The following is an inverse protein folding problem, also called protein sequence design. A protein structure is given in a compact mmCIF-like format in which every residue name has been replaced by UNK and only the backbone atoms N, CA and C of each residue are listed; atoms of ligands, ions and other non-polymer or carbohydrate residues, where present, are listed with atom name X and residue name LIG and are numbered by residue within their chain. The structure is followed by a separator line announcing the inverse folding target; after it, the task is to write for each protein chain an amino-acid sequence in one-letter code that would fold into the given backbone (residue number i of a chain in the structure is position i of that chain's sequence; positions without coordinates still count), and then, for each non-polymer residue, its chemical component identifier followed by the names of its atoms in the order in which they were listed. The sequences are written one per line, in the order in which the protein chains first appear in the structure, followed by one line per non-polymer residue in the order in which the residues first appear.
data_IF_674955030860
#
_entry.id   IF_674955030860
#
_cell.length_a   1.000
_cell.length_b   1.000
_cell.length_c   1.000
_cell.angle_alpha   90.00
_cell.angle_beta   90.00
_cell.angle_gamma   90.00
#
_symmetry.space_group_name_H-M   'P 1'
#
loop_
_entity.id
_entity.type
_entity.pdbx_description
1 polymer ?
#
# COMPACT_ATOMS: atom_id res chain seq x y z
N UNK A 1 38.12 33.55 -42.65
CA UNK A 1 37.17 34.57 -41.73
C UNK A 1 38.04 33.19 -40.80
N UNK A 2 37.98 34.10 -39.70
CA UNK A 2 38.27 33.07 -38.75
C UNK A 2 37.41 32.68 -37.77
N UNK A 3 37.32 31.29 -37.26
CA UNK A 3 35.99 30.95 -36.34
C UNK A 3 35.64 32.07 -35.46
N UNK A 4 36.49 32.58 -34.70
CA UNK A 4 37.00 33.76 -33.86
C UNK A 4 35.81 34.83 -34.59
N UNK A 5 35.72 35.28 -35.25
CA UNK A 5 34.85 36.15 -36.23
C UNK A 5 33.69 35.64 -36.21
N UNK A 6 33.37 34.98 -36.40
CA UNK A 6 31.60 34.05 -36.63
C UNK A 6 31.28 33.82 -35.30
N UNK A 7 32.22 33.94 -33.94
CA UNK A 7 31.50 33.31 -32.65
C UNK A 7 31.39 35.06 -32.13
N UNK A 8 32.11 36.26 -32.48
CA UNK A 8 32.03 37.75 -31.95
C UNK A 8 30.59 38.06 -32.89
N UNK A 9 30.30 38.03 -33.98
CA UNK A 9 29.20 38.15 -34.79
C UNK A 9 27.76 37.55 -33.81
N UNK A 10 27.95 36.07 -33.09
CA UNK A 10 26.82 35.87 -32.58
C UNK A 10 27.10 36.04 -31.14
N UNK A 11 27.78 37.03 -30.57
CA UNK A 11 27.88 37.38 -29.29
C UNK A 11 26.39 37.34 -28.45
N UNK A 12 25.57 38.05 -29.11
CA UNK A 12 23.85 37.65 -28.51
C UNK A 12 23.23 36.36 -28.47
N UNK A 13 24.11 35.69 -29.20
CA UNK A 13 23.45 34.18 -29.00
C UNK A 13 24.01 33.37 -27.90
N UNK A 14 25.38 33.47 -27.90
CA UNK A 14 26.44 33.17 -27.13
C UNK A 14 25.50 33.44 -25.52
N UNK A 15 25.44 34.61 -25.39
CA UNK A 15 25.01 35.68 -24.17
C UNK A 15 23.42 34.95 -23.98
N UNK A 16 22.64 34.80 -24.69
CA UNK A 16 21.44 34.34 -24.79
C UNK A 16 21.39 32.64 -24.05
N UNK A 17 21.71 31.91 -24.87
CA UNK A 17 22.66 30.58 -24.42
C UNK A 17 23.15 30.18 -23.06
N UNK A 18 23.67 31.16 -22.84
CA UNK A 18 24.73 30.83 -21.17
C UNK A 18 23.49 31.80 -20.74
N UNK A 19 22.88 32.59 -21.01
CA UNK A 19 21.45 33.39 -20.03
C UNK A 19 20.70 32.15 -19.27
N UNK A 20 20.15 31.28 -20.19
CA UNK A 20 19.17 30.28 -20.48
C UNK A 20 19.76 29.24 -19.68
N UNK A 21 21.24 28.73 -20.04
CA UNK A 21 21.84 27.48 -19.05
C UNK A 21 21.88 28.14 -17.74
N UNK A 22 22.25 29.31 -17.52
CA UNK A 22 22.09 29.67 -15.53
C UNK A 22 20.71 29.81 -15.23
N UNK A 23 19.89 30.50 -15.80
CA UNK A 23 18.59 29.82 -15.69
C UNK A 23 17.92 28.70 -15.06
N UNK A 24 17.88 27.61 -15.79
CA UNK A 24 17.78 25.95 -15.73
C UNK A 24 18.16 25.93 -14.33
N UNK A 25 19.09 26.08 -13.98
CA UNK A 25 19.70 26.06 -12.24
C UNK A 25 18.73 26.99 -11.55
N UNK A 26 18.28 27.77 -11.63
CA UNK A 26 17.51 28.56 -10.96
C UNK A 26 16.11 28.23 -10.49
N UNK A 27 15.95 27.29 -11.85
CA UNK A 27 14.21 26.97 -11.71
C UNK A 27 14.07 25.72 -10.30
N UNK A 28 13.44 25.72 -9.33
CA UNK A 28 13.95 24.32 -8.55
C UNK A 28 13.36 23.09 -9.20
N UNK A 29 14.04 21.93 -9.32
CA UNK A 29 13.72 20.22 -9.80
C UNK A 29 11.99 20.76 -9.86
N UNK A 30 11.53 20.36 -8.69
CA UNK A 30 9.89 20.41 -7.98
C UNK A 30 9.09 21.35 -9.73
N UNK A 31 9.30 22.16 -9.78
CA UNK A 31 9.04 23.92 -10.64
C UNK A 31 9.07 22.90 -11.84
N UNK A 32 9.89 22.39 -12.66
CA UNK A 32 9.93 21.66 -13.62
C UNK A 32 9.67 20.21 -13.74
N UNK A 33 9.69 19.96 -12.78
CA UNK A 33 8.54 18.73 -12.62
C UNK A 33 6.92 18.90 -12.96
N UNK A 34 6.51 20.18 -12.01
CA UNK A 34 5.65 20.93 -12.05
C UNK A 34 5.29 21.31 -13.72
N UNK A 35 5.99 21.40 -14.36
CA UNK A 35 5.78 22.07 -15.43
C UNK A 35 5.65 20.66 -16.84
N UNK A 36 6.68 20.22 -16.65
CA UNK A 36 6.50 18.96 -17.14
C UNK A 36 5.58 17.86 -17.11
N UNK A 37 5.52 17.67 -15.35
CA UNK A 37 4.25 17.28 -14.78
C UNK A 37 2.95 16.74 -15.38
N UNK A 38 2.23 17.97 -16.02
CA UNK A 38 1.37 17.69 -16.59
C UNK A 38 1.48 15.93 -17.59
N UNK A 39 2.40 15.51 -17.73
CA UNK A 39 2.43 14.55 -18.60
C UNK A 39 2.93 12.94 -17.94
N UNK A 40 3.28 13.51 -16.30
CA UNK A 40 4.16 12.58 -15.76
C UNK A 40 3.26 12.32 -14.01
N UNK A 41 2.47 13.12 -13.95
CA UNK A 41 1.29 13.67 -13.04
C UNK A 41 -0.35 13.11 -13.18
N UNK A 42 -0.29 13.00 -14.79
CA UNK A 42 -1.71 11.89 -15.34
C UNK A 42 -1.27 10.39 -15.67
N UNK A 43 0.17 9.35 -15.40
CA UNK A 43 0.04 8.41 -15.47
C UNK A 43 -0.25 7.59 -14.43
N UNK A 44 -1.76 7.08 -14.59
CA UNK A 44 -1.94 5.86 -13.90
C UNK A 44 -1.39 4.67 -13.59
N UNK A 45 -1.11 4.31 -12.36
CA UNK A 45 -0.15 3.33 -11.32
C UNK A 45 -1.46 1.69 -11.85
N UNK A 46 -2.62 2.42 -12.01
CA UNK A 46 -3.67 1.16 -11.84
C UNK A 46 -4.94 1.47 -11.82
N UNK A 47 -6.04 1.17 -11.84
CA UNK A 47 -7.46 1.78 -11.42
C UNK A 47 -8.23 0.34 -10.93
N UNK A 48 -9.00 0.98 -9.94
CA UNK A 48 -9.91 0.48 -8.57
C UNK A 48 -11.19 0.57 -9.14
N UNK A 49 -11.92 -0.15 -9.06
CA UNK A 49 -13.54 0.17 -9.29
C UNK A 49 -14.18 1.27 -10.30
N UNK A 50 -13.34 1.37 -11.33
CA UNK A 50 -13.47 2.50 -12.18
C UNK A 50 -12.83 4.29 -11.73
N UNK A 51 -12.05 4.23 -10.97
CA UNK A 51 -11.20 5.11 -10.12
C UNK A 51 -9.56 4.73 -10.47
N UNK A 52 -9.20 5.55 -11.12
CA UNK A 52 -7.85 5.90 -11.63
C UNK A 52 -6.88 6.24 -10.33
N UNK A 53 -5.83 5.04 -9.58
CA UNK A 53 -4.36 5.81 -8.96
C UNK A 53 -3.30 6.39 -9.82
N UNK A 54 -3.47 7.67 -9.13
CA UNK A 54 -2.22 7.90 -9.61
C UNK A 54 -0.91 8.04 -8.92
N UNK A 55 0.03 7.16 -10.27
CA UNK A 55 1.34 7.28 -10.00
C UNK A 55 1.95 7.78 -9.06
N UNK A 56 1.88 9.02 -9.06
CA UNK A 56 2.73 10.15 -7.59
C UNK A 56 2.14 9.43 -6.47
N UNK A 57 0.53 9.51 -6.16
CA UNK A 57 0.38 8.86 -5.07
C UNK A 57 0.94 7.73 -4.58
N UNK A 58 0.42 7.02 -5.14
CA UNK A 58 1.42 5.40 -5.20
C UNK A 58 2.97 5.82 -4.68
N UNK A 59 3.45 6.46 -5.37
CA UNK A 59 5.04 6.65 -5.12
C UNK A 59 5.33 7.43 -3.66
N UNK A 60 4.21 7.93 -3.64
CA UNK A 60 4.91 8.86 -2.32
C UNK A 60 4.05 8.27 -1.05
N UNK A 61 3.01 7.55 -1.31
CA UNK A 61 2.84 6.04 -0.30
C UNK A 61 3.59 5.30 -0.10
N UNK A 62 4.46 4.85 -1.06
CA UNK A 62 5.48 3.67 -0.90
C UNK A 62 7.01 4.39 -0.21
N UNK A 63 6.93 5.43 -0.24
CA UNK A 63 8.22 6.40 0.07
C UNK A 63 7.93 6.42 1.49
N UNK A 64 6.91 6.88 1.53
CA UNK A 64 6.61 7.23 3.18
C UNK A 64 6.23 5.80 3.87
N UNK A 65 6.10 4.76 3.64
CA UNK A 65 6.36 3.41 4.02
C UNK A 65 7.45 2.73 4.45
N UNK A 66 8.24 2.96 2.92
CA UNK A 66 9.85 2.59 3.38
C UNK A 66 10.31 3.40 4.50
N UNK A 67 10.20 4.83 4.65
CA UNK A 67 10.80 5.86 5.61
C UNK A 67 9.91 4.96 7.13
N UNK A 68 8.93 4.98 7.25
CA UNK A 68 8.30 4.73 8.81
C UNK A 68 8.95 3.17 9.22
N UNK A 69 9.33 2.30 8.15
CA UNK A 69 9.19 0.72 8.55
C UNK A 69 10.73 0.55 7.92
N UNK A 70 11.29 0.96 7.42
CA UNK A 70 13.21 0.64 7.00
C UNK A 70 12.91 -0.87 6.55
N UNK A 71 11.76 -0.98 5.26
CA UNK A 71 11.97 -2.24 4.78
C UNK A 71 13.68 -2.22 3.65
N UNK A 72 13.93 -3.40 3.92
CA UNK A 72 15.44 -3.90 2.98
C UNK A 72 15.07 -4.54 1.76
N UNK A 73 13.21 -4.68 1.26
CA UNK A 73 12.94 -5.13 0.46
C UNK A 73 11.37 -3.57 0.02
N UNK A 74 12.15 -2.93 -1.11
CA UNK A 74 10.88 -1.94 -1.39
C UNK A 74 9.68 -2.66 -2.08
N UNK A 75 9.68 -4.27 -2.90
CA UNK A 75 9.00 -4.92 -3.16
C UNK A 75 8.30 -5.35 -1.96
N UNK A 76 8.04 -5.60 -0.73
CA UNK A 76 7.51 -5.43 0.54
C UNK A 76 6.99 -4.25 1.21
N UNK A 77 6.97 -3.10 0.84
CA UNK A 77 6.83 -1.59 1.04
C UNK A 77 5.80 -1.35 -0.49
N UNK A 78 6.07 -1.69 -1.65
CA UNK A 78 5.17 -1.63 -2.85
C UNK A 78 4.13 -2.47 -2.46
N UNK A 79 3.87 -4.06 -2.34
CA UNK A 79 2.70 -4.76 -2.30
C UNK A 79 1.62 -4.27 -0.86
N UNK A 80 2.39 -4.28 0.16
CA UNK A 80 1.49 -3.40 1.67
C UNK A 80 1.02 -2.16 1.22
N UNK A 81 1.85 -1.36 0.45
CA UNK A 81 0.93 0.48 0.05
C UNK A 81 -0.18 -0.41 -1.09
N UNK A 82 0.05 -1.22 -2.21
CA UNK A 82 -1.28 -1.64 -2.92
C UNK A 82 -2.50 -2.40 -2.61
N UNK A 83 -1.99 -2.97 -1.59
CA UNK A 83 -3.03 -3.64 -0.98
C UNK A 83 -4.09 -2.54 0.34
N UNK A 84 -3.18 -1.93 0.34
CA UNK A 84 -3.81 -0.90 1.46
C UNK A 84 -5.00 0.55 0.42
N UNK A 85 -4.17 0.94 -0.89
CA UNK A 85 -5.11 1.83 -1.56
C UNK A 85 -5.71 0.98 -2.43
N UNK A 86 -6.04 -0.33 -2.59
CA UNK A 86 -7.22 -1.38 -3.00
C UNK A 86 -8.22 -1.26 -1.58
N UNK A 87 -7.50 -1.72 -0.90
CA UNK A 87 -8.69 -1.38 0.57
C UNK A 87 -9.35 -0.49 0.88
N UNK A 88 -8.66 1.09 0.63
CA UNK A 88 -9.00 2.20 1.34
C UNK A 88 -10.20 2.15 -0.23
N UNK A 89 -10.42 2.13 -1.48
CA UNK A 89 -11.08 2.34 -2.36
C UNK A 89 -11.61 1.74 -2.63
N UNK A 90 -11.87 0.12 -1.94
CA UNK A 90 -12.87 -0.54 -1.75
C UNK A 90 -13.93 -0.78 -0.98
N UNK A 91 -13.72 0.07 0.46
CA UNK A 91 -14.20 0.05 1.77
C UNK A 91 -14.63 1.29 2.09
N UNK A 92 -13.81 2.43 1.73
CA UNK A 92 -14.07 3.67 2.23
C UNK A 92 -15.20 4.41 2.23
N UNK A 93 -15.95 3.84 1.02
CA UNK A 93 -17.56 4.38 0.84
C UNK A 93 -18.15 3.19 2.24
N UNK A 94 -18.37 1.97 1.89
CA UNK A 94 -18.99 1.39 2.58
C UNK A 94 -18.82 1.51 4.25
N UNK A 95 -17.41 1.82 4.52
CA UNK A 95 -17.50 2.50 5.91
C UNK A 95 -18.27 3.58 6.04
N UNK A 96 -18.43 4.73 5.56
CA UNK A 96 -19.04 6.05 5.42
C UNK A 96 -20.55 5.15 5.70
N UNK A 97 -21.22 4.55 4.91
CA UNK A 97 -22.43 4.07 4.49
C UNK A 97 -22.92 3.09 5.94
N UNK A 98 -22.08 2.64 6.40
CA UNK A 98 -22.16 1.67 7.75
C UNK A 98 -21.74 2.63 8.97
N UNK A 99 -21.42 4.06 8.94
CA UNK A 99 -21.47 5.01 9.66
C UNK A 99 -20.13 4.28 10.84
N UNK A 100 -19.01 3.40 10.52
CA UNK A 100 -17.88 3.37 11.00
C UNK A 100 -16.87 4.77 11.45
N UNK A 101 -16.56 4.57 12.55
CA UNK A 101 -15.65 5.91 12.43
C UNK A 101 -14.73 4.98 13.22
N UNK A 102 -13.68 6.03 13.72
CA UNK A 102 -12.63 5.84 15.02
C UNK A 102 -12.65 6.72 15.64
N UNK A 103 -12.97 6.77 16.85
CA UNK A 103 -12.90 7.87 18.21
C UNK A 103 -11.67 7.55 18.04
N UNK A 104 -10.99 8.94 19.20
CA UNK A 104 -10.25 9.13 19.27
C UNK A 104 -10.23 8.33 20.90
N UNK A 105 -10.83 8.05 21.30
CA UNK A 105 -10.35 6.94 22.65
C UNK A 105 -10.29 5.67 21.97
N UNK A 106 -10.97 5.52 20.97
CA UNK A 106 -10.58 4.24 20.71
C UNK A 106 -9.18 3.81 20.15
N UNK A 107 -8.62 5.37 19.38
CA UNK A 107 -7.55 5.22 18.54
C UNK A 107 -6.17 4.66 19.80
N UNK A 108 -6.76 5.59 20.71
CA UNK A 108 -5.83 5.54 21.86
C UNK A 108 -5.69 4.28 22.36
N UNK A 109 -7.08 3.59 22.80
CA UNK A 109 -6.86 2.04 23.34
C UNK A 109 -6.49 1.00 22.05
N UNK A 110 -6.39 1.11 21.03
CA UNK A 110 -5.88 0.19 20.25
C UNK A 110 -4.34 0.21 20.18
N UNK A 111 -4.15 1.38 20.52
CA UNK A 111 -2.29 1.73 20.51
C UNK A 111 -1.23 1.51 22.26
N UNK A 112 -2.23 1.91 22.87
CA UNK A 112 -1.64 1.69 23.85
C UNK A 112 -2.35 1.61 25.00
N UNK A 113 -3.92 1.02 25.37
CA UNK A 113 -5.05 1.00 26.25
C UNK A 113 -5.09 -0.40 26.61
N UNK A 114 -6.15 -0.96 27.09
CA UNK A 114 -6.39 -2.24 27.94
C UNK A 114 -6.58 -3.39 26.04
N UNK A 115 -6.87 -2.94 25.23
CA UNK A 115 -7.24 -3.32 24.14
C UNK A 115 -6.05 -3.36 22.58
N UNK A 116 -4.97 -3.49 23.12
CA UNK A 116 -3.65 -3.17 21.85
C UNK A 116 -4.42 -4.23 20.45
N UNK A 117 -4.52 -3.62 20.19
CA UNK A 117 -4.97 -4.44 18.01
C UNK A 117 -3.70 -5.23 17.73
N UNK A 118 -4.36 -6.43 17.34
CA UNK A 118 -3.18 -7.39 16.82
C UNK A 118 -1.93 -7.43 16.03
N UNK A 119 -2.92 -5.85 15.04
CA UNK A 119 -1.72 -5.90 13.50
C UNK A 119 -0.59 -4.56 14.76
N UNK A 120 -1.15 -3.78 15.68
CA UNK A 120 -0.31 -2.72 16.49
C UNK A 120 0.58 -3.45 17.19
N UNK A 121 0.12 -4.73 18.12
CA UNK A 121 1.26 -5.38 19.10
C UNK A 121 1.84 -6.20 18.19
N UNK A 122 1.57 -6.76 17.28
CA UNK A 122 2.72 -7.41 16.42
C UNK A 122 3.90 -6.43 15.92
N UNK A 123 3.38 -5.39 15.77
CA UNK A 123 4.81 -4.11 14.75
C UNK A 123 5.48 -3.41 15.77
N UNK A 124 4.62 -2.87 16.73
CA UNK A 124 5.69 -1.85 17.90
C UNK A 124 5.86 -2.62 19.18
N UNK A 125 5.47 -4.17 19.20
CA UNK A 125 5.72 -4.42 20.98
C UNK A 125 6.42 -6.10 20.84
N UNK A 126 6.33 -6.86 19.57
CA UNK A 126 6.79 -7.50 18.91
C UNK A 126 5.81 -9.07 19.85
N UNK A 127 6.60 -10.26 20.19
CA UNK A 127 5.88 -10.97 21.07
C UNK A 127 5.13 -10.74 22.34
N UNK A 128 5.51 -9.57 22.78
CA UNK A 128 4.86 -8.93 24.33
C UNK A 128 4.66 -7.59 24.31
N UNK A 129 3.35 -7.34 25.15
CA UNK A 129 2.63 -6.43 25.26
C UNK A 129 2.75 -6.44 26.73
N UNK A 130 3.61 -5.25 27.34
CA UNK A 130 3.89 -4.55 28.19
C UNK A 130 3.45 -3.27 29.19
N UNK A 131 3.29 -2.96 29.74
CA UNK A 131 3.09 -1.60 30.18
C UNK A 131 3.75 -0.50 29.98
N UNK A 132 5.31 -0.78 30.32
CA UNK A 132 6.44 -0.53 30.04
C UNK A 132 7.04 0.19 28.41
N UNK A 133 6.33 -0.79 27.41
CA UNK A 133 6.80 -1.14 26.06
C UNK A 133 5.20 0.48 25.80
N UNK A 134 4.06 0.54 26.49
CA UNK A 134 3.31 1.04 25.93
C UNK A 134 2.95 2.24 26.67
N UNK A 135 4.01 2.57 27.53
CA UNK A 135 4.26 3.62 28.21
C UNK A 135 5.50 4.19 26.43
N UNK A 136 6.32 3.94 26.61
CA UNK A 136 7.63 4.16 25.46
C UNK A 136 7.18 4.71 24.21
N UNK A 137 6.58 3.76 24.01
CA UNK A 137 5.15 4.08 22.47
C UNK A 137 4.49 5.36 22.70
N UNK A 138 4.06 5.60 23.88
CA UNK A 138 2.91 6.51 24.20
C UNK A 138 3.96 7.96 23.88
N UNK A 139 4.86 8.05 24.86
CA UNK A 139 5.98 9.05 24.11
C UNK A 139 6.84 9.35 23.47
N UNK A 140 6.82 8.15 22.66
CA UNK A 140 7.49 8.29 21.25
C UNK A 140 6.19 9.21 20.45
N UNK A 141 4.85 8.52 20.23
CA UNK A 141 4.12 8.87 19.45
C UNK A 141 3.79 10.43 19.79
N UNK A 142 4.15 11.06 21.40
CA UNK A 142 3.78 12.00 21.72
C UNK A 142 5.28 12.96 21.58
N UNK A 143 6.05 12.68 21.57
CA UNK A 143 7.24 13.33 20.75
C UNK A 143 6.99 13.62 19.34
N UNK A 144 6.56 12.39 18.15
CA UNK A 144 6.48 12.38 17.08
C UNK A 144 5.29 13.37 16.86
N UNK A 145 4.20 13.55 17.29
CA UNK A 145 3.23 14.98 17.26
C UNK A 145 3.52 16.20 17.39
N UNK A 146 4.48 16.22 18.73
CA UNK A 146 5.07 17.52 18.83
C UNK A 146 6.11 18.23 18.10
N UNK A 147 7.13 17.08 17.26
CA UNK A 147 7.75 17.75 16.57
C UNK A 147 7.32 18.04 15.16
N UNK A 148 8.30 19.23 14.37
CA UNK A 148 7.23 19.29 13.00
C UNK A 148 7.91 18.85 12.53
N UNK A 149 9.30 17.91 12.59
CA UNK A 149 9.99 17.23 11.78
C UNK A 149 9.26 15.50 11.47
N UNK A 150 8.69 15.48 13.03
CA UNK A 150 8.26 14.21 13.46
C UNK A 150 6.84 13.54 12.99
N UNK A 151 6.36 15.13 12.88
CA UNK A 151 4.90 15.07 12.44
C UNK A 151 4.59 14.33 11.29
N UNK A 152 5.17 13.90 10.18
CA UNK A 152 4.82 13.70 8.84
C UNK A 152 4.90 11.75 9.74
N UNK A 153 5.79 11.47 10.14
CA UNK A 153 5.66 9.94 9.98
C UNK A 153 4.72 9.94 11.50
N UNK A 154 4.31 10.55 12.35
CA UNK A 154 3.04 10.42 13.19
C UNK A 154 2.25 10.36 12.53
N UNK A 155 1.63 11.13 11.34
CA UNK A 155 0.25 10.74 10.61
C UNK A 155 0.38 9.73 9.41
N UNK A 156 1.98 9.04 9.35
CA UNK A 156 2.06 7.82 8.11
C UNK A 156 1.68 6.63 9.37
N UNK A 157 1.98 6.46 10.41
CA UNK A 157 1.79 5.82 11.55
C UNK A 157 -0.21 5.94 11.67
N UNK A 158 -0.48 6.72 12.28
CA UNK A 158 -1.62 6.66 12.18
C UNK A 158 -2.46 6.57 11.40
N UNK A 159 -2.53 6.80 9.81
CA UNK A 159 -3.32 6.51 8.62
C UNK A 159 -3.30 5.61 8.57
N UNK A 160 -2.13 4.43 8.79
CA UNK A 160 -1.76 2.91 8.84
C UNK A 160 -2.89 2.30 9.68
N UNK A 161 -2.64 2.90 11.34
CA UNK A 161 -3.27 2.06 12.33
C UNK A 161 -4.96 2.57 11.86
N UNK A 162 -5.46 3.29 12.03
CA UNK A 162 -7.01 3.94 11.42
C UNK A 162 -7.16 2.76 10.46
N UNK A 163 -7.00 2.88 8.97
CA UNK A 163 -7.60 1.90 8.34
C UNK A 163 -7.12 0.49 8.47
N UNK A 164 -5.78 0.06 9.15
CA UNK A 164 -6.26 -1.73 9.85
C UNK A 164 -7.66 -1.49 11.27
N UNK A 165 -7.50 -0.09 11.34
CA UNK A 165 -8.73 -0.88 12.60
C UNK A 165 -9.79 -0.63 12.04
N UNK A 166 -10.30 0.43 10.73
CA UNK A 166 -11.90 0.15 10.45
C UNK A 166 -11.78 -0.97 9.30
N UNK A 167 -10.49 -1.87 8.74
CA UNK A 167 -10.87 -2.91 8.42
C UNK A 167 -11.36 -4.06 9.56
N UNK A 168 -10.59 -3.98 10.42
CA UNK A 168 -11.04 -4.76 10.94
C UNK A 168 -12.25 -4.54 12.15
N UNK A 169 -13.37 -4.07 11.70
CA UNK A 169 -14.16 -3.13 12.18
C UNK A 169 -15.43 -3.62 11.50
N UNK A 170 -14.85 -3.76 10.41
CA UNK A 170 -15.94 -3.65 8.89
C UNK A 170 -15.97 -5.81 9.06
N UNK A 171 -14.57 -6.62 9.16
CA UNK A 171 -14.64 -7.55 9.13
C UNK A 171 -15.36 -8.33 10.16
N UNK A 172 -15.38 -8.00 11.27
CA UNK A 172 -15.96 -7.98 12.38
C UNK A 172 -17.69 -7.90 12.15
N UNK A 173 -18.07 -6.62 12.24
CA UNK A 173 -19.51 -6.66 11.52
C UNK A 173 -20.14 -7.81 10.34
N UNK A 174 -19.04 -7.80 9.28
CA UNK A 174 -19.41 -8.73 7.97
C UNK A 174 -19.83 -10.60 8.90
N UNK A 175 -18.61 -10.61 10.02
CA UNK A 175 -18.73 -11.89 10.61
C UNK A 175 -19.52 -12.16 11.64
N UNK A 176 -20.27 -10.97 12.19
CA UNK A 176 -20.83 -11.20 12.83
C UNK A 176 -22.30 -11.15 12.57
N UNK A 177 -22.93 -10.96 10.68
CA UNK A 177 -23.73 -11.19 10.39
C UNK A 177 -23.93 -12.37 9.94
N UNK A 178 -22.92 -12.74 9.59
CA UNK A 178 -22.67 -14.27 8.92
C UNK A 178 -23.15 -15.48 9.88
N UNK A 179 -24.11 -15.93 9.82
CA UNK A 179 -25.09 -16.87 11.08
C UNK A 179 -24.43 -18.42 10.22
N UNK A 180 -23.96 -19.19 10.93
CA UNK A 180 -24.37 -20.65 10.41
C UNK A 180 -24.98 -20.86 11.42
N UNK A 181 -26.01 -22.03 10.59
CA UNK A 181 -26.69 -23.26 11.04
C UNK A 181 -26.18 -24.11 11.64
N UNK A 182 -26.85 -25.00 12.54
CA UNK A 182 -26.31 -26.33 13.66
C UNK A 182 -26.10 -27.21 12.09
N UNK A 183 -27.11 -27.21 11.43
CA UNK A 183 -26.95 -27.74 10.21
C UNK A 183 -26.20 -27.82 9.04
N UNK A 184 -25.61 -26.49 8.86
CA UNK A 184 -24.45 -25.95 7.95
C UNK A 184 -23.43 -26.57 8.61
N UNK A 185 -23.11 -26.47 9.74
CA UNK A 185 -21.74 -26.95 10.33
C UNK A 185 -21.77 -28.01 10.49
N UNK A 186 -23.56 -29.23 10.47
CA UNK A 186 -22.51 -30.75 10.91
C UNK A 186 -22.31 -31.16 9.17
N UNK A 187 -23.22 -30.31 8.02
CA UNK A 187 -22.40 -30.52 6.56
C UNK A 187 -21.23 -30.29 6.46
N UNK A 188 -20.66 -29.33 7.20
CA UNK A 188 -19.30 -29.20 6.83
C UNK A 188 -18.04 -29.89 7.26
N UNK A 189 -18.57 -30.49 8.62
CA UNK A 189 -18.10 -31.28 9.79
C UNK A 189 -18.30 -32.63 8.81
N UNK A 190 -18.95 -33.16 8.58
CA UNK A 190 -19.52 -34.22 7.57
C UNK A 190 -18.64 -34.61 6.29
N UNK A 191 -18.50 -33.46 5.85
CA UNK A 191 -17.89 -33.17 4.24
C UNK A 191 -16.14 -33.20 4.40
N UNK A 192 -15.73 -32.97 5.84
CA UNK A 192 -14.14 -32.76 6.27
C UNK A 192 -14.09 -34.68 6.10
N UNK A 193 -15.05 -35.37 6.66
CA UNK A 193 -14.65 -36.40 7.61
C UNK A 193 -15.30 -37.16 6.44
N UNK A 194 -15.71 -37.56 4.96
CA UNK A 194 -15.76 -37.86 4.22
C UNK A 194 -14.90 -38.65 3.07
N UNK A 195 -14.52 -40.07 3.52
CA UNK A 195 -13.82 -40.31 2.89
C UNK A 195 -14.09 -41.20 1.32
N UNK A 196 -13.64 -41.18 0.54
CA UNK A 196 -14.00 -41.70 -0.80
C UNK A 196 -13.14 -42.31 -1.46
N UNK A 197 -13.07 -44.31 -1.04
CA UNK A 197 -12.17 -44.77 -2.23
C UNK A 197 -12.62 -44.78 -3.53
N UNK A 198 -11.71 -44.86 -4.39
CA UNK A 198 -12.39 -44.51 -5.56
C UNK A 198 -10.49 -45.26 -6.39
N UNK A 199 -11.20 -46.16 -7.64
CA UNK A 199 -10.50 -47.49 -8.14
C UNK A 199 -10.43 -46.38 -9.41
N UNK A 200 -9.08 -46.10 -9.93
CA UNK A 200 -8.81 -45.79 -11.55
C UNK A 200 -7.93 -46.04 -12.25
N UNK A 201 -8.04 -46.36 -13.59
CA UNK A 201 -7.31 -46.98 -14.48
C UNK A 201 -6.07 -46.03 -15.56
N UNK A 202 -5.24 -45.84 -15.14
CA UNK A 202 -4.15 -44.66 -15.63
C UNK A 202 -3.66 -46.03 -16.88
N UNK A 203 -3.81 -45.08 -17.91
CA UNK A 203 -3.75 -45.10 -19.55
C UNK A 203 -2.45 -43.78 -19.53
N UNK A 204 -0.85 -44.01 -19.93
CA UNK A 204 0.08 -43.21 -20.19
C UNK A 204 -0.22 -43.09 -21.75
N UNK A 205 -0.07 -42.02 -22.33
CA UNK A 205 -0.31 -41.57 -24.17
C UNK A 205 1.12 -42.29 -24.37
N UNK A 206 2.34 -42.56 -23.63
CA UNK A 206 3.28 -43.47 -24.18
C UNK A 206 2.79 -44.73 -24.20
N UNK A 207 1.74 -45.14 -23.97
CA UNK A 207 1.73 -47.01 -23.82
C UNK A 207 1.13 -47.06 -24.98
N UNK A 208 0.27 -46.17 -25.95
CA UNK A 208 -0.10 -46.56 -27.02
C UNK A 208 0.62 -46.17 -27.77
N UNK A 209 0.94 -46.88 -28.89
CA UNK A 209 2.29 -47.14 -30.28
C UNK A 209 1.55 -46.00 -31.01
N UNK A 210 2.06 -45.38 -31.59
CA UNK A 210 1.66 -43.70 -32.74
C UNK A 210 1.10 -44.28 -34.07
N UNK A 211 1.39 -46.15 -34.27
CA UNK A 211 0.51 -46.75 -35.61
C UNK A 211 -1.03 -46.71 -35.12
N UNK A 212 -1.46 -46.28 -34.06
CA UNK A 212 -2.55 -46.99 -33.62
C UNK A 212 -3.40 -45.29 -33.22
N UNK A 213 -3.01 -44.83 -33.27
CA UNK A 213 -3.39 -43.09 -33.55
C UNK A 213 -3.47 -42.65 -34.83
N UNK A 214 -5.52 -42.66 -35.29
CA UNK A 214 -5.16 -42.01 -36.52
C UNK A 214 -5.59 -40.71 -36.96
N UNK A 215 -4.80 -39.73 -37.08
CA UNK A 215 -5.10 -38.54 -36.96
C UNK A 215 -6.21 -38.02 -38.05
N UNK A 216 -7.24 -37.54 -38.01
CA UNK A 216 -8.19 -37.10 -39.24
C UNK A 216 -8.26 -35.47 -39.61
#
# INVERSE_FOLDING_TARGET
MGMIESIRNRQTLLLTLIGLGMLSFLIPYDAVIALMGNSAGNQSAGSVNGEDISFLEYRTKVQQRNSLFNYTDNRAAQNEVWSDIISERLYGDEFSDLGLELTKEEFDDIRYGDFVSPWVSRTFYGSQVTEEKKENWKQTFGQMYSDPNGRANYSGYADIISMKRMREKFDGLVKAGLSANTLEGKREFLRGEEKVDFRYVLKRYTSIPDDEVEVS
#
